data_IF_820032129931
#
_entry.id   IF_820032129931
#
_cell.length_a   1.000
_cell.length_b   1.000
_cell.length_c   1.000
_cell.angle_alpha   90.00
_cell.angle_beta   90.00
_cell.angle_gamma   90.00
#
_symmetry.space_group_name_H-M   'P 1'
#
loop_
_entity.id
_entity.type
_entity.pdbx_description
1 polymer ?
#
# COMPACT_ATOMS: atom_id res chain seq x y z
N UNK A 1 -55.28 32.82 -47.08
CA UNK A 1 -54.65 31.55 -47.11
C UNK A 1 -52.84 31.85 -47.07
N UNK A 2 -52.39 32.43 -47.14
CA UNK A 2 -50.93 32.97 -47.10
C UNK A 2 -50.32 33.01 -45.94
N UNK A 3 -51.61 33.50 -44.97
CA UNK A 3 -50.83 33.97 -43.85
C UNK A 3 -50.95 32.51 -42.63
N UNK A 4 -52.03 32.19 -43.61
CA UNK A 4 -51.95 30.34 -42.55
C UNK A 4 -50.33 29.50 -43.12
N UNK A 5 -49.65 29.81 -43.93
CA UNK A 5 -48.65 29.22 -44.75
C UNK A 5 -47.62 29.90 -43.89
N UNK A 6 -47.23 31.41 -43.69
CA UNK A 6 -46.31 31.83 -43.12
C UNK A 6 -46.16 31.46 -41.39
N UNK A 7 -47.55 31.30 -40.73
CA UNK A 7 -47.28 30.79 -39.55
C UNK A 7 -46.62 29.11 -39.34
N UNK A 8 -46.99 28.65 -40.58
CA UNK A 8 -46.63 27.05 -40.52
C UNK A 8 -44.95 26.68 -40.22
N UNK A 9 -44.13 27.86 -41.09
CA UNK A 9 -43.19 27.80 -41.87
C UNK A 9 -42.40 28.46 -40.89
N UNK A 10 -42.90 29.48 -39.26
CA UNK A 10 -42.36 29.76 -38.40
C UNK A 10 -41.98 29.03 -37.37
N UNK A 11 -43.61 28.44 -37.24
CA UNK A 11 -43.41 27.11 -35.90
C UNK A 11 -42.37 25.85 -36.74
N UNK A 12 -42.21 26.09 -38.03
CA UNK A 12 -41.14 24.69 -38.72
C UNK A 12 -39.80 24.90 -37.85
N UNK A 13 -39.72 26.31 -38.56
CA UNK A 13 -38.41 27.02 -38.58
C UNK A 13 -37.99 27.06 -36.49
N UNK A 14 -38.83 27.43 -35.91
CA UNK A 14 -38.69 27.52 -34.24
C UNK A 14 -38.36 25.74 -33.92
N UNK A 15 -39.57 25.30 -34.39
CA UNK A 15 -38.92 23.54 -34.09
C UNK A 15 -37.38 22.89 -34.46
N UNK A 16 -36.94 23.30 -35.79
CA UNK A 16 -35.62 23.17 -36.27
C UNK A 16 -34.62 24.22 -35.32
N UNK A 17 -34.92 25.05 -35.06
CA UNK A 17 -33.68 25.83 -33.91
C UNK A 17 -34.19 25.37 -32.61
N UNK A 18 -35.35 24.73 -32.21
CA UNK A 18 -35.15 23.97 -30.53
C UNK A 18 -34.42 22.75 -31.14
N UNK A 19 -34.81 21.77 -31.95
CA UNK A 19 -33.93 20.36 -32.70
C UNK A 19 -32.36 20.91 -32.60
N UNK A 20 -31.95 22.09 -32.92
CA UNK A 20 -30.42 22.82 -33.59
C UNK A 20 -29.68 22.92 -31.77
N UNK A 21 -31.02 23.43 -30.95
CA UNK A 21 -30.25 23.73 -29.38
C UNK A 21 -30.03 22.88 -28.44
N UNK A 22 -31.09 21.84 -28.34
CA UNK A 22 -31.10 20.41 -27.84
C UNK A 22 -30.13 19.35 -28.15
N UNK A 23 -29.50 19.47 -29.56
CA UNK A 23 -28.72 18.31 -30.23
C UNK A 23 -27.47 18.78 -30.51
N UNK A 24 -26.78 20.07 -29.71
CA UNK A 24 -25.55 20.27 -29.83
C UNK A 24 -24.83 18.98 -29.06
N UNK A 25 -24.31 17.97 -29.88
CA UNK A 25 -23.03 17.24 -28.78
C UNK A 25 -22.48 17.82 -28.19
N UNK A 26 -22.64 17.31 -26.57
CA UNK A 26 -22.10 18.11 -25.51
C UNK A 26 -20.65 18.61 -25.70
N UNK A 27 -19.99 19.60 -26.00
CA UNK A 27 -18.78 19.89 -26.70
C UNK A 27 -17.49 18.97 -26.09
N UNK A 28 -17.12 18.60 -27.07
CA UNK A 28 -16.13 17.48 -26.42
C UNK A 28 -15.64 17.76 -25.54
N UNK A 29 -16.26 17.45 -24.27
CA UNK A 29 -15.31 17.24 -22.85
C UNK A 29 -14.44 16.22 -23.22
N UNK A 30 -12.87 16.39 -23.29
CA UNK A 30 -11.70 14.94 -24.03
C UNK A 30 -12.47 13.93 -23.22
N UNK A 31 -13.52 13.03 -23.82
CA UNK A 31 -13.43 11.54 -23.24
C UNK A 31 -12.18 11.44 -22.15
N UNK A 32 -12.00 11.74 -20.70
CA UNK A 32 -11.08 11.50 -20.33
C UNK A 32 -11.29 9.97 -20.69
N UNK A 33 -10.59 9.38 -20.80
CA UNK A 33 -10.53 7.77 -21.61
C UNK A 33 -10.66 7.19 -19.50
N UNK A 34 -11.92 7.31 -18.57
CA UNK A 34 -11.69 6.83 -17.46
C UNK A 34 -12.01 5.49 -18.20
N UNK A 35 -10.44 4.88 -18.36
CA UNK A 35 -10.57 3.35 -17.80
C UNK A 35 -10.88 2.97 -16.53
N UNK A 36 -11.30 2.58 -16.34
CA UNK A 36 -12.12 2.18 -14.51
C UNK A 36 -10.96 1.78 -13.96
N UNK A 37 -11.27 2.67 -13.10
CA UNK A 37 -10.18 2.94 -12.17
C UNK A 37 -9.70 1.87 -11.20
N UNK A 38 -10.13 0.71 -11.21
CA UNK A 38 -10.32 -0.37 -10.74
C UNK A 38 -9.56 -1.51 -11.17
N UNK A 39 -10.00 -1.94 -12.84
CA UNK A 39 -9.52 -3.20 -13.13
C UNK A 39 -8.29 -2.97 -14.11
N UNK A 40 -7.28 -1.68 -14.21
CA UNK A 40 -6.01 -2.01 -14.59
C UNK A 40 -4.93 -3.07 -13.53
N UNK A 41 -4.94 -4.30 -13.29
CA UNK A 41 -3.48 -4.64 -13.28
C UNK A 41 -2.75 -4.74 -14.06
N UNK A 42 -1.35 -3.79 -13.39
CA UNK A 42 -0.69 -3.40 -14.22
C UNK A 42 0.34 -4.46 -14.54
N UNK A 43 0.63 -4.78 -15.44
CA UNK A 43 1.50 -5.94 -15.46
C UNK A 43 2.88 -5.47 -14.76
N UNK A 44 3.01 -6.05 -13.86
CA UNK A 44 4.33 -6.16 -13.07
C UNK A 44 5.70 -5.92 -14.14
N UNK A 45 6.57 -5.29 -14.21
CA UNK A 45 7.63 -5.21 -14.51
C UNK A 45 8.48 -5.94 -13.52
N UNK A 46 9.33 -6.60 -14.99
CA UNK A 46 10.64 -7.22 -14.19
C UNK A 46 11.45 -6.96 -13.38
N UNK A 47 11.32 -5.49 -12.96
CA UNK A 47 12.06 -4.82 -11.85
C UNK A 47 11.46 -5.23 -10.89
N UNK A 48 10.08 -5.01 -10.76
CA UNK A 48 9.16 -4.77 -9.52
C UNK A 48 9.15 -6.56 -9.33
N UNK A 49 9.05 -7.51 -10.20
CA UNK A 49 9.22 -9.03 -9.26
C UNK A 49 10.17 -9.32 -8.91
N UNK A 50 11.97 -8.93 -9.53
CA UNK A 50 12.92 -8.85 -8.61
C UNK A 50 12.77 -8.48 -7.44
N UNK A 51 12.07 -7.07 -7.17
CA UNK A 51 12.57 -6.64 -6.26
C UNK A 51 11.26 -7.30 -5.02
N UNK A 52 10.10 -7.92 -5.53
CA UNK A 52 9.57 -8.70 -4.40
C UNK A 52 10.44 -9.81 -4.15
N UNK A 53 10.97 -10.87 -4.78
CA UNK A 53 11.54 -11.68 -4.61
C UNK A 53 13.17 -11.09 -3.59
N UNK A 54 13.61 -9.83 -3.63
CA UNK A 54 14.49 -9.65 -2.95
C UNK A 54 14.54 -9.32 -1.72
N UNK A 55 12.85 -8.61 -1.62
CA UNK A 55 12.34 -8.36 -0.08
C UNK A 55 12.07 -9.26 0.32
N UNK A 56 11.61 -10.42 -0.14
CA UNK A 56 11.30 -11.70 0.84
C UNK A 56 12.25 -12.27 1.41
N UNK A 57 13.48 -12.47 0.77
CA UNK A 57 14.85 -12.89 1.01
C UNK A 57 15.50 -12.31 2.10
N UNK A 58 15.55 -10.51 1.74
CA UNK A 58 15.99 -10.19 2.70
C UNK A 58 15.32 -10.03 4.32
N UNK A 59 13.85 -10.20 4.66
CA UNK A 59 13.12 -10.41 5.39
C UNK A 59 13.34 -11.83 6.32
N UNK A 60 13.18 -13.07 5.75
CA UNK A 60 14.11 -14.12 6.11
C UNK A 60 15.44 -14.12 6.68
N UNK A 61 16.43 -13.65 6.03
CA UNK A 61 17.65 -13.54 6.08
C UNK A 61 17.66 -12.22 7.50
N UNK A 62 16.76 -11.31 7.93
CA UNK A 62 16.82 -10.83 8.60
C UNK A 62 16.14 -11.24 10.48
N UNK A 63 14.92 -11.93 9.78
CA UNK A 63 14.75 -12.53 11.06
C UNK A 63 15.60 -13.35 11.92
N UNK A 64 15.82 -13.92 10.49
CA UNK A 64 17.30 -15.14 11.02
C UNK A 64 18.46 -14.40 11.89
N UNK A 65 19.07 -13.44 11.38
CA UNK A 65 20.13 -12.34 11.90
C UNK A 65 19.32 -11.63 13.06
N UNK A 66 18.12 -11.32 13.07
CA UNK A 66 17.54 -10.38 14.61
C UNK A 66 17.47 -11.71 15.96
N UNK A 67 16.95 -12.69 15.27
CA UNK A 67 17.21 -14.15 16.47
C UNK A 67 18.32 -14.59 17.08
N UNK A 68 19.16 -14.69 16.03
CA UNK A 68 20.60 -14.82 16.42
C UNK A 68 21.51 -13.59 16.88
N UNK A 69 21.21 -12.36 16.35
CA UNK A 69 21.36 -11.18 17.33
C UNK A 69 20.89 -10.82 18.58
N UNK A 70 19.56 -11.54 18.86
CA UNK A 70 18.94 -11.30 20.15
C UNK A 70 18.65 -9.42 20.04
N UNK A 71 18.43 -9.01 18.92
CA UNK A 71 18.05 -7.87 18.43
C UNK A 71 15.90 -7.93 18.39
N UNK A 72 15.42 -7.49 19.09
CA UNK A 72 14.03 -6.89 18.80
C UNK A 72 13.59 -6.45 17.86
N UNK A 73 14.18 -5.28 17.39
CA UNK A 73 14.22 -4.10 16.60
C UNK A 73 14.24 -4.77 15.11
N UNK A 74 15.25 -5.71 15.36
CA UNK A 74 16.05 -6.71 13.68
C UNK A 74 14.37 -7.34 13.36
N UNK A 75 13.63 -7.95 14.21
CA UNK A 75 12.82 -8.91 13.63
C UNK A 75 11.71 -8.46 13.70
N UNK A 76 11.37 -6.94 14.50
CA UNK A 76 9.86 -6.06 14.10
C UNK A 76 10.03 -5.55 12.96
N UNK A 77 10.99 -5.14 12.22
CA UNK A 77 11.66 -4.31 11.17
C UNK A 77 11.59 -5.37 9.86
N UNK A 78 11.65 -7.08 10.15
CA UNK A 78 11.31 -7.62 8.97
C UNK A 78 10.14 -8.11 8.97
N UNK A 79 9.24 -8.31 10.35
CA UNK A 79 7.64 -8.33 9.91
C UNK A 79 7.54 -7.29 9.60
N UNK A 80 7.49 -5.73 9.94
CA UNK A 80 7.32 -4.31 8.96
C UNK A 80 7.35 -4.18 7.55
N UNK A 81 8.43 -4.85 7.07
CA UNK A 81 8.69 -5.19 5.60
C UNK A 81 8.28 -5.90 5.11
N UNK A 82 7.59 -7.04 5.86
CA UNK A 82 6.53 -8.22 5.00
C UNK A 82 5.32 -7.65 5.31
N UNK A 83 4.73 -6.90 6.12
CA UNK A 83 3.37 -6.17 6.11
C UNK A 83 3.04 -5.05 4.98
N UNK A 84 4.14 -4.59 4.75
CA UNK A 84 4.36 -3.57 3.88
C UNK A 84 4.50 -4.60 2.02
N UNK A 85 4.84 -5.38 2.01
CA UNK A 85 4.59 -6.27 0.96
C UNK A 85 3.67 -7.04 1.10
N UNK A 86 2.72 -7.56 1.66
CA UNK A 86 1.70 -7.74 1.87
C UNK A 86 0.33 -6.91 1.57
N UNK A 87 0.49 -5.20 2.12
CA UNK A 87 -0.50 -4.47 1.65
C UNK A 87 -0.65 -4.13 0.36
N UNK A 88 0.91 -4.98 -0.33
CA UNK A 88 0.68 -4.28 -1.83
C UNK A 88 0.41 -5.59 -2.69
N UNK A 89 -0.43 -6.41 -2.09
CA UNK A 89 -0.73 -7.89 -2.91
C UNK A 89 -2.37 -7.30 -3.40
N UNK A 90 -1.92 -7.85 -4.89
CA UNK A 90 -3.11 -7.12 -5.72
C UNK A 90 -4.22 -8.68 -6.08
N UNK A 91 -5.57 -8.64 -5.33
CA UNK A 91 -6.03 -9.66 -5.71
C UNK A 91 -6.30 -9.87 -7.39
N UNK A 92 -6.36 -10.86 -7.56
CA UNK A 92 -7.44 -11.23 -8.78
C UNK A 92 -8.54 -11.52 -8.85
N UNK A 93 -9.15 -10.17 -9.49
CA UNK A 93 -10.26 -9.71 -9.58
C UNK A 93 -11.34 -10.87 -10.40
N UNK A 94 -10.27 -10.88 -11.50
CA UNK A 94 -10.86 -12.39 -12.86
C UNK A 94 -10.58 -13.29 -12.47
N UNK A 95 -10.57 -13.60 -11.55
CA UNK A 95 -10.27 -15.47 -10.64
C UNK A 95 -11.43 -16.25 -10.58
N UNK A 96 -12.22 -16.94 -10.56
CA UNK A 96 -13.61 -17.39 -10.24
C UNK A 96 -13.31 -17.31 -8.55
N UNK A 97 -14.59 -16.92 -8.12
CA UNK A 97 -14.99 -16.79 -6.62
C UNK A 97 -14.43 -17.94 -5.91
N UNK A 98 -14.37 -18.78 -5.79
CA UNK A 98 -13.36 -19.94 -5.03
C UNK A 98 -11.64 -19.15 -5.09
N UNK A 99 -11.40 -19.11 -6.36
CA UNK A 99 -10.00 -18.50 -5.87
C UNK A 99 -9.64 -17.34 -5.54
N UNK A 100 -10.27 -16.01 -5.30
CA UNK A 100 -10.87 -14.94 -4.88
C UNK A 100 -10.69 -15.23 -3.49
N UNK A 101 -11.87 -16.35 -2.96
CA UNK A 101 -11.93 -16.35 -1.30
C UNK A 101 -10.81 -17.27 -0.96
N UNK A 102 -10.11 -17.82 -1.62
CA UNK A 102 -8.74 -18.45 -1.34
C UNK A 102 -7.70 -17.11 -0.74
N UNK A 103 -7.49 -16.68 -2.05
CA UNK A 103 -6.59 -15.26 -1.77
C UNK A 103 -7.10 -14.39 -0.47
N UNK A 104 -8.07 -13.82 -0.19
CA UNK A 104 -8.74 -13.39 0.90
C UNK A 104 -8.46 -14.30 2.32
N UNK A 105 -8.78 -15.32 2.13
CA UNK A 105 -8.53 -16.10 3.85
C UNK A 105 -7.07 -16.32 3.75
N UNK A 106 -6.22 -16.36 2.38
CA UNK A 106 -4.90 -16.32 2.70
C UNK A 106 -4.20 -15.19 3.03
N UNK A 107 -4.58 -14.12 3.08
CA UNK A 107 -4.13 -12.42 3.50
C UNK A 107 -4.63 -12.06 4.74
N UNK A 108 -5.85 -12.96 4.64
CA UNK A 108 -6.66 -12.70 6.32
C UNK A 108 -5.79 -13.29 7.28
N UNK A 109 -5.61 -14.38 7.11
CA UNK A 109 -4.87 -15.66 7.69
C UNK A 109 -3.55 -14.98 8.11
N UNK A 110 -2.84 -14.22 7.55
CA UNK A 110 -1.64 -13.61 7.12
C UNK A 110 -1.72 -12.35 8.47
N UNK A 111 -2.70 -11.90 8.43
CA UNK A 111 -2.96 -10.39 9.16
C UNK A 111 -3.33 -10.60 10.43
N UNK A 112 -3.91 -11.61 10.26
CA UNK A 112 -3.93 -11.98 12.08
C UNK A 112 -2.66 -12.36 12.84
N UNK A 113 -2.02 -13.11 12.28
CA UNK A 113 -0.93 -13.65 12.49
C UNK A 113 0.05 -12.37 12.64
N UNK A 114 -0.15 -11.24 11.68
CA UNK A 114 0.63 -10.14 12.29
C UNK A 114 -0.11 -9.39 13.48
N UNK A 115 -1.13 -9.47 13.72
CA UNK A 115 -1.02 -8.60 14.73
C UNK A 115 -0.96 -9.55 16.02
N UNK A 116 -1.43 -11.07 15.79
CA UNK A 116 -0.34 -11.91 17.22
C UNK A 116 1.01 -11.33 17.37
N UNK A 117 2.20 -11.45 16.15
CA UNK A 117 3.54 -10.67 16.45
C UNK A 117 3.09 -9.25 16.62
N UNK A 118 2.39 -8.36 16.23
CA UNK A 118 2.54 -6.87 17.20
C UNK A 118 2.48 -7.72 18.82
N UNK A 119 1.39 -7.95 19.43
CA UNK A 119 1.13 -8.16 20.58
C UNK A 119 2.52 -8.87 21.02
N UNK A 120 3.04 -9.71 20.20
CA UNK A 120 3.96 -10.10 20.74
C UNK A 120 5.42 -9.04 21.26
N UNK A 121 5.53 -8.22 20.35
CA UNK A 121 6.64 -7.48 20.16
C UNK A 121 6.37 -6.46 21.41
N UNK A 122 5.16 -6.01 21.52
CA UNK A 122 4.79 -5.19 22.76
C UNK A 122 5.37 -5.64 23.64
N UNK A 123 4.53 -6.69 24.22
CA UNK A 123 4.60 -7.68 25.38
C UNK A 123 6.27 -7.78 25.84
N UNK A 124 7.56 -8.41 24.60
CA UNK A 124 8.44 -8.66 24.69
C UNK A 124 9.53 -7.45 24.53
N UNK A 125 9.30 -5.91 24.34
CA UNK A 125 9.38 -4.99 24.43
C UNK A 125 9.67 -4.37 25.59
N UNK A 126 8.18 -4.73 26.61
CA UNK A 126 8.03 -4.26 28.10
C UNK A 126 8.61 -4.89 28.68
N UNK A 127 9.03 -6.42 28.73
CA UNK A 127 10.34 -6.98 29.57
C UNK A 127 11.34 -7.21 29.90
N UNK A 128 11.64 -6.36 28.36
CA UNK A 128 13.21 -5.69 28.19
C UNK A 128 13.05 -4.63 28.91
N UNK A 129 12.15 -3.60 28.81
CA UNK A 129 12.15 -2.32 29.44
C UNK A 129 11.93 -2.41 30.86
N UNK A 130 11.47 -3.18 31.62
CA UNK A 130 11.68 -3.51 32.82
C UNK A 130 12.78 -4.24 33.53
N UNK A 131 13.29 -4.49 32.38
CA UNK A 131 14.65 -5.47 33.16
C UNK A 131 16.14 -4.90 32.50
N UNK A 132 16.01 -4.93 31.82
CA UNK A 132 17.16 -3.85 30.98
C UNK A 132 18.39 -5.34 31.12
N UNK A 133 17.98 -6.38 31.42
CA UNK A 133 18.75 -7.74 31.66
C UNK A 133 18.95 -8.44 30.44
N UNK A 134 19.29 -7.77 29.47
CA UNK A 134 19.64 -8.24 28.17
C UNK A 134 21.06 -7.91 27.48
N UNK A 135 21.85 -8.65 26.10
CA UNK A 135 22.86 -8.61 25.55
C UNK A 135 22.45 -8.59 23.93
N UNK A 136 22.84 -7.88 23.33
CA UNK A 136 22.28 -7.83 21.58
C UNK A 136 23.91 -7.88 21.12
N UNK A 137 23.87 -9.19 20.23
CA UNK A 137 25.36 -9.27 19.34
C UNK A 137 25.47 -8.45 18.48
N UNK A 138 26.33 -7.40 18.21
CA UNK A 138 26.73 -5.88 17.64
C UNK A 138 26.97 -6.65 16.40
N UNK A 139 27.73 -7.59 15.94
CA UNK A 139 28.16 -8.42 14.90
C UNK A 139 26.47 -8.78 14.13
N UNK A 140 25.69 -9.37 14.29
CA UNK A 140 24.88 -9.84 14.06
C UNK A 140 24.01 -8.45 13.41
N UNK A 141 23.63 -7.92 14.48
CA UNK A 141 23.16 -6.30 14.47
C UNK A 141 23.61 -5.66 13.55
N UNK A 142 24.89 -5.43 13.30
CA UNK A 142 25.78 -4.91 11.70
C UNK A 142 25.10 -5.51 10.52
N UNK A 143 24.87 -6.64 10.44
CA UNK A 143 24.70 -7.04 8.98
C UNK A 143 23.44 -7.00 8.99
N UNK A 144 22.18 -6.93 9.83
CA UNK A 144 21.01 -7.20 10.14
C UNK A 144 20.59 -5.70 9.28
N UNK A 145 21.22 -4.83 10.24
CA UNK A 145 20.91 -3.50 9.70
C UNK A 145 21.45 -2.79 8.50
N UNK A 146 22.24 -3.70 7.65
CA UNK A 146 22.79 -3.56 6.64
C UNK A 146 21.88 -3.95 5.37
N UNK A 147 21.32 -4.87 5.44
CA UNK A 147 20.04 -5.74 4.93
C UNK A 147 18.86 -4.70 4.67
N UNK A 148 18.52 -4.27 6.29
CA UNK A 148 17.53 -3.73 6.17
C UNK A 148 17.65 -2.27 5.73
N UNK A 149 18.70 -1.70 5.93
CA UNK A 149 19.05 -0.55 4.71
C UNK A 149 18.64 -0.75 3.37
N UNK A 150 19.29 -1.33 2.74
CA UNK A 150 18.78 -2.08 1.18
C UNK A 150 17.36 -2.25 1.08
N UNK A 151 17.13 -3.21 1.78
CA UNK A 151 15.48 -3.41 1.74
C UNK A 151 14.17 -2.25 1.60
N UNK A 152 14.78 -1.31 2.94
CA UNK A 152 13.94 0.11 2.75
C UNK A 152 14.25 0.73 1.76
N UNK A 153 15.61 0.73 1.41
CA UNK A 153 16.24 1.63 -0.13
C UNK A 153 15.22 1.54 -0.99
N UNK A 154 15.34 0.00 -1.43
CA UNK A 154 14.73 -0.33 -2.63
C UNK A 154 13.03 -0.31 -2.67
N UNK A 155 12.48 -0.55 -1.67
CA UNK A 155 11.36 -0.50 -1.30
C UNK A 155 10.89 1.50 -1.35
N UNK A 156 11.86 1.98 -0.84
CA UNK A 156 11.66 3.19 -1.15
C UNK A 156 11.55 4.00 -2.51
N UNK A 157 12.46 3.44 -3.35
CA UNK A 157 12.65 3.72 -4.88
C UNK A 157 12.14 3.48 -5.55
N UNK A 158 10.93 1.74 -5.21
CA UNK A 158 9.90 1.48 -6.04
C UNK A 158 8.85 1.99 -5.90
N UNK A 159 8.34 2.66 -4.36
CA UNK A 159 7.57 3.64 -4.23
C UNK A 159 7.37 4.75 -5.04
N UNK A 160 8.81 5.54 -4.51
CA UNK A 160 8.99 6.73 -5.58
C UNK A 160 9.00 6.67 -6.88
N UNK A 161 9.03 5.83 -7.46
CA UNK A 161 8.90 5.28 -9.30
C UNK A 161 7.37 5.63 -9.55
N UNK A 162 6.73 4.89 -8.64
CA UNK A 162 5.41 4.32 -8.81
C UNK A 162 4.57 5.58 -8.68
N UNK A 163 5.08 6.86 -7.36
CA UNK A 163 4.79 8.10 -7.61
C UNK A 163 5.13 9.02 -8.27
N UNK A 164 6.41 8.89 -9.20
CA UNK A 164 6.07 9.55 -10.00
C UNK A 164 5.73 9.03 -11.58
N UNK A 165 5.49 7.96 -11.54
CA UNK A 165 4.04 7.72 -13.07
C UNK A 165 3.14 8.58 -12.97
N UNK A 166 2.57 9.05 -14.37
CA UNK A 166 1.50 9.67 -14.48
C UNK A 166 0.85 8.76 -14.66
N UNK A 167 -0.62 9.43 -14.03
CA UNK A 167 -1.90 8.34 -13.70
C UNK A 167 -2.75 9.53 -14.64
N UNK A 168 -3.87 8.91 -15.35
CA UNK A 168 -5.21 9.41 -15.84
C UNK A 168 -5.98 9.28 -14.71
N UNK A 169 -6.32 10.55 -13.34
CA UNK A 169 -7.42 10.14 -12.80
C UNK A 169 -7.59 11.81 -12.84
N UNK A 170 -8.89 11.72 -12.26
CA UNK A 170 -9.44 13.43 -12.02
C UNK A 170 -8.88 13.76 -11.15
N UNK A 171 -8.83 15.34 -11.02
CA UNK A 171 -8.16 15.93 -9.93
C UNK A 171 -7.93 15.70 -8.52
N UNK A 172 -9.13 15.49 -8.09
CA UNK A 172 -9.38 15.07 -6.37
C UNK A 172 -8.93 14.14 -6.33
N UNK A 173 -9.04 12.51 -7.33
CA UNK A 173 -9.06 11.58 -7.15
C UNK A 173 -7.19 11.21 -6.86
N UNK A 174 -6.23 12.10 -8.40
CA UNK A 174 -5.30 12.40 -8.10
C UNK A 174 -4.23 12.85 -7.32
N UNK A 175 -4.57 13.82 -6.53
CA UNK A 175 -4.43 14.51 -5.44
C UNK A 175 -4.52 13.46 -3.80
N UNK A 176 -5.17 13.11 -4.02
CA UNK A 176 -5.79 12.17 -2.51
C UNK A 176 -4.65 10.81 -2.78
N UNK A 177 -4.48 10.25 -4.13
CA UNK A 177 -3.52 9.08 -4.51
C UNK A 177 -2.41 9.06 -4.06
N UNK A 178 -1.76 10.56 -4.90
CA UNK A 178 -0.51 10.70 -4.65
C UNK A 178 -0.13 11.24 -3.42
N UNK A 179 -1.12 12.00 -2.58
CA UNK A 179 -0.73 11.92 -1.44
C UNK A 179 -0.69 10.94 -0.45
N UNK A 180 -1.42 10.02 -0.13
CA UNK A 180 -1.43 8.93 0.52
C UNK A 180 0.32 7.91 -0.20
N UNK A 181 0.21 7.94 -1.56
CA UNK A 181 1.93 7.17 -1.67
C UNK A 181 2.58 7.89 -1.60
N UNK A 182 2.69 9.29 -1.18
CA UNK A 182 3.78 9.89 -0.54
C UNK A 182 3.88 9.64 0.89
N UNK A 183 2.79 9.91 1.57
CA UNK A 183 2.65 9.87 3.01
C UNK A 183 2.90 8.36 3.58
N UNK A 184 2.81 6.90 2.51
CA UNK A 184 3.14 5.81 2.94
C UNK A 184 4.57 5.68 2.36
N UNK A 185 5.31 6.14 1.11
CA UNK A 185 6.21 5.83 0.35
C UNK A 185 7.55 6.51 1.32
N UNK A 186 7.09 8.08 1.93
CA UNK A 186 8.43 9.12 2.31
C UNK A 186 8.31 8.86 3.98
N UNK A 187 7.05 8.60 4.45
CA UNK A 187 6.71 8.99 6.04
C UNK A 187 6.79 7.19 6.33
N UNK A 188 6.64 6.20 5.73
CA UNK A 188 6.31 5.04 6.33
C UNK A 188 8.27 4.61 6.40
N UNK A 189 8.41 4.63 5.16
CA UNK A 189 10.17 3.75 4.84
C UNK A 189 11.21 5.38 5.39
N UNK A 190 10.94 6.39 5.74
CA UNK A 190 12.13 7.06 6.59
C UNK A 190 11.63 6.97 7.80
N UNK A 191 10.67 6.21 8.64
CA UNK A 191 10.76 5.85 10.08
C UNK A 191 10.98 4.90 10.19
N UNK A 192 11.72 3.88 9.06
CA UNK A 192 12.06 2.82 9.01
C UNK A 192 13.96 2.81 9.10
N UNK A 193 14.50 4.09 8.30
CA UNK A 193 15.21 4.26 9.14
C UNK A 193 16.03 4.66 10.68
N UNK A 194 14.82 4.34 11.80
CA UNK A 194 15.24 3.99 13.22
C UNK A 194 15.90 3.55 13.63
N UNK A 195 15.55 2.72 12.58
CA UNK A 195 16.65 1.28 12.96
C UNK A 195 17.95 0.92 12.99
N UNK A 196 18.05 1.83 11.79
CA UNK A 196 19.75 2.35 11.56
C UNK A 196 19.72 3.44 13.19
N UNK A 197 19.52 3.88 13.22
CA UNK A 197 19.66 5.20 14.24
C UNK A 197 19.99 4.22 15.67
N UNK A 198 18.97 3.14 15.89
CA UNK A 198 18.92 2.78 16.73
C UNK A 198 20.17 1.75 16.91
N UNK A 199 20.29 1.15 15.73
CA UNK A 199 21.50 0.06 15.67
C UNK A 199 22.71 0.67 15.88
N UNK A 200 23.14 1.94 15.44
CA UNK A 200 24.78 2.44 15.12
C UNK A 200 24.86 3.10 17.05
N UNK A 201 23.36 3.49 18.06
CA UNK A 201 23.65 3.48 18.95
C UNK A 201 24.43 2.82 20.11
N UNK A 202 24.11 1.50 19.75
CA UNK A 202 24.15 0.49 20.50
C UNK A 202 25.51 -0.14 19.91
N UNK A 203 25.64 -0.03 18.45
CA UNK A 203 27.55 -0.49 18.09
C UNK A 203 28.20 0.02 18.67
N UNK A 204 28.04 1.28 18.79
CA UNK A 204 29.20 2.65 18.84
C UNK A 204 29.07 2.52 20.93
N UNK A 205 28.05 2.36 21.33
CA UNK A 205 27.73 1.93 23.18
C UNK A 205 26.67 1.03 23.17
N UNK A 206 27.13 0.07 23.71
CA UNK A 206 26.30 -0.96 24.22
C UNK A 206 25.38 -0.56 25.44
N UNK A 207 25.89 0.44 26.08
CA UNK A 207 24.92 0.87 27.26
C UNK A 207 23.51 1.42 26.75
N UNK A 208 23.02 1.95 25.29
CA UNK A 208 22.19 2.16 24.39
C UNK A 208 20.95 1.12 24.31
N UNK A 209 21.03 -0.36 24.80
CA UNK A 209 20.52 -1.17 24.47
C UNK A 209 18.65 -0.77 24.74
N UNK A 210 18.07 0.52 25.20
CA UNK A 210 16.86 0.74 25.23
C UNK A 210 16.65 1.38 23.74
N UNK A 211 17.81 1.38 23.13
CA UNK A 211 17.32 2.03 21.80
C UNK A 211 16.81 1.02 20.92
N UNK A 212 16.85 -0.47 21.19
CA UNK A 212 16.18 -1.57 20.67
C UNK A 212 14.96 -1.79 21.27
N UNK A 213 14.72 -1.40 21.98
CA UNK A 213 13.05 -1.55 22.93
C UNK A 213 12.65 0.37 22.44
N UNK A 214 12.64 1.13 22.42
CA UNK A 214 11.86 1.88 22.08
C UNK A 214 11.84 1.82 20.49
N UNK A 215 13.10 1.29 19.70
CA UNK A 215 12.54 1.07 18.30
C UNK A 215 11.48 0.09 17.74
N UNK A 216 11.32 -0.91 18.32
CA UNK A 216 10.86 -2.27 18.89
C UNK A 216 9.49 -1.02 18.65
N UNK A 217 8.59 -0.51 19.71
CA UNK A 217 7.51 0.36 19.87
C UNK A 217 7.55 1.00 18.77
N UNK A 218 8.27 2.55 18.07
CA UNK A 218 8.06 2.46 16.93
C UNK A 218 7.77 1.80 15.79
N UNK A 219 8.66 0.80 15.44
CA UNK A 219 8.08 0.10 14.17
C UNK A 219 6.97 -0.75 14.32
N UNK A 220 6.57 -1.00 15.97
CA UNK A 220 5.01 -2.04 16.35
C UNK A 220 3.82 -0.85 15.66
N UNK A 221 4.14 -0.02 15.63
CA UNK A 221 3.02 0.92 15.62
C UNK A 221 2.90 1.04 13.89
N UNK A 222 3.97 0.98 13.43
CA UNK A 222 3.83 0.78 11.40
C UNK A 222 3.27 -0.39 11.80
N UNK A 223 3.65 -1.79 12.13
CA UNK A 223 3.00 -2.75 11.93
C UNK A 223 2.02 -3.14 12.24
N UNK A 224 1.15 -2.29 13.35
CA UNK A 224 -0.34 -1.91 13.40
C UNK A 224 -1.17 -1.10 12.38
N UNK A 225 -0.55 -0.07 11.54
CA UNK A 225 -0.96 0.96 10.84
C UNK A 225 -1.43 -0.04 9.46
N UNK A 226 -0.27 -0.95 9.26
CA UNK A 226 -0.10 -1.77 8.16
C UNK A 226 -1.42 -3.33 7.92
N UNK A 227 -1.38 -3.50 9.35
CA UNK A 227 -2.58 -4.63 9.36
C UNK A 227 -4.05 -3.72 9.70
N UNK A 228 -3.97 -2.57 9.87
CA UNK A 228 -5.35 -1.75 9.78
C UNK A 228 -5.77 -1.22 8.45
N UNK A 229 -4.96 -1.39 7.36
CA UNK A 229 -4.67 -0.73 5.92
C UNK A 229 -4.96 -2.40 5.71
N UNK A 230 -4.56 -3.06 5.74
CA UNK A 230 -4.82 -4.87 4.89
C UNK A 230 -5.63 -5.23 5.53
N UNK A 231 -6.37 -4.64 6.71
CA UNK A 231 -7.95 -5.16 6.90
C UNK A 231 -8.97 -4.48 6.26
N UNK A 232 -8.78 -3.54 6.35
CA UNK A 232 -9.54 -2.38 4.98
C UNK A 232 -9.78 -3.21 3.81
N UNK A 233 -8.62 -3.37 3.12
CA UNK A 233 -8.55 -4.03 1.80
C UNK A 233 -9.40 -5.10 1.65
N UNK A 234 -9.12 -6.11 3.09
CA UNK A 234 -10.00 -7.31 2.80
C UNK A 234 -11.62 -7.25 3.08
N UNK A 235 -11.59 -6.16 4.10
CA UNK A 235 -13.28 -6.11 4.01
C UNK A 235 -13.65 -5.93 3.01
N UNK A 236 -13.73 -4.68 2.03
CA UNK A 236 -13.78 -4.34 0.82
C UNK A 236 -13.95 -5.70 -0.23
N UNK A 237 -12.67 -6.49 -0.32
CA UNK A 237 -12.76 -7.06 -1.08
C UNK A 237 -13.41 -8.65 -1.01
N UNK A 238 -13.95 -8.90 0.03
CA UNK A 238 -15.56 -9.49 0.44
C UNK A 238 -15.83 -9.64 0.51
N UNK A 239 -16.25 -8.00 0.64
CA UNK A 239 -17.81 -7.07 -0.08
C UNK A 239 -18.19 -7.47 -1.22
N UNK A 240 -17.41 -6.88 -1.71
CA UNK A 240 -17.06 -7.05 -3.23
C UNK A 240 -17.38 -8.30 -3.68
N UNK A 241 -16.63 -9.46 -3.26
CA UNK A 241 -17.35 -10.80 -3.72
C UNK A 241 -18.63 -11.09 -3.20
N UNK A 242 -19.11 -10.80 -2.35
CA UNK A 242 -20.73 -11.08 -1.68
C UNK A 242 -21.69 -10.65 -2.39
N UNK A 243 -20.90 -8.93 -2.91
CA UNK A 243 -21.81 -8.27 -3.66
C UNK A 243 -21.42 -7.80 -4.94
N UNK A 244 -21.12 -8.79 -5.87
CA UNK A 244 -20.38 -8.32 -6.94
C UNK A 244 -21.83 -7.15 -8.03
N UNK A 245 -21.12 -5.76 -7.99
CA UNK A 245 -21.70 -4.90 -8.61
C UNK A 245 -21.94 -5.17 -9.98
N UNK A 246 -22.85 -4.85 -10.48
CA UNK A 246 -22.99 -4.73 -11.56
C UNK A 246 -22.71 -3.33 -12.46
N UNK A 247 -21.09 -3.66 -13.24
CA UNK A 247 -19.91 -2.75 -13.21
C UNK A 247 -20.95 -2.84 -15.07
N UNK A 248 -22.40 -2.45 -15.15
CA UNK A 248 -22.82 -2.25 -16.44
C UNK A 248 -21.71 -1.31 -16.93
N UNK A 249 -21.01 -1.97 -18.18
CA UNK A 249 -19.92 -1.14 -18.96
C UNK A 249 -21.48 -0.75 -19.92
N UNK A 250 -21.10 0.83 -20.19
CA UNK A 250 -22.10 1.50 -21.50
C UNK A 250 -21.27 0.92 -22.76
N UNK A 251 -21.86 0.30 -23.43
CA UNK A 251 -21.54 -0.08 -24.80
C UNK A 251 -21.28 0.99 -25.87
#
# INVERSE_FOLDING_TARGET
MEEQKMCMVQLLLIELQWKKTWFDPQPDIPRIRIDSTHSYQHRESMLEKLNTYYTLAVVIAQLIIGVLGNSLTLVADATRIFADHLELFQYDRSATPGKRLTEIITVGITNIVMFLLFIAFLLTASGRAATMNFDINRMYLSIGTLLAMTANTLQTLCHFRTWQRERGYNFSLYTGSKRNQLMHGFVYHFVAYFVLVSSLLIIVNKDYLIADVVTTYITSILILTNISSIGYQLYHEYFSLEHPQDEYEPI
#
